data_IF_968716174991
#
_entry.id   IF_968716174991
#
_cell.length_a   1.000
_cell.length_b   1.000
_cell.length_c   1.000
_cell.angle_alpha   90.00
_cell.angle_beta   90.00
_cell.angle_gamma   90.00
#
_symmetry.space_group_name_H-M   'P 1'
#
loop_
_entity.id
_entity.type
_entity.pdbx_description
1 polymer ?
#
# COMPACT_ATOMS: atom_id res chain seq x y z
N UNK A 1 -23.50 -10.71 -4.07
CA UNK A 1 -22.16 -9.48 -4.43
C UNK A 1 -22.60 -8.62 -4.67
N UNK A 2 -22.23 -7.41 -4.07
CA UNK A 2 -22.60 -5.92 -4.41
C UNK A 2 -21.16 -4.50 -3.64
N UNK A 3 -21.30 -4.14 -4.51
CA UNK A 3 -19.90 -2.67 -3.97
C UNK A 3 -18.55 -3.27 -4.94
N UNK A 4 -18.46 -3.67 -6.06
CA UNK A 4 -17.56 -4.31 -6.58
C UNK A 4 -16.95 -4.97 -5.96
N UNK A 5 -15.56 -4.73 -5.75
CA UNK A 5 -14.15 -5.96 -4.91
C UNK A 5 -15.00 -5.41 -3.78
N UNK A 6 -15.73 -4.82 -2.85
CA UNK A 6 -16.03 -4.82 -1.31
C UNK A 6 -16.75 -6.25 -0.90
N UNK A 7 -17.58 -6.43 -1.59
CA UNK A 7 -18.32 -7.79 -1.41
C UNK A 7 -18.14 -8.97 -2.59
N UNK A 8 -17.04 -9.67 -2.98
CA UNK A 8 -17.13 -11.21 -3.47
C UNK A 8 -17.53 -12.13 -2.94
N UNK A 9 -16.95 -13.41 -3.58
CA UNK A 9 -16.80 -14.67 -2.77
C UNK A 9 -15.79 -15.10 -2.74
N UNK A 10 -14.59 -15.04 -3.39
CA UNK A 10 -13.24 -15.12 -2.86
C UNK A 10 -12.66 -13.85 -3.07
N UNK A 11 -11.39 -13.55 -2.28
CA UNK A 11 -11.01 -12.72 -1.56
C UNK A 11 -9.60 -13.34 -1.02
N UNK A 12 -8.35 -12.44 -0.65
CA UNK A 12 -7.26 -12.58 0.13
C UNK A 12 -7.36 -11.60 1.25
N UNK A 13 -6.84 -12.31 2.93
CA UNK A 13 -6.26 -11.64 3.73
C UNK A 13 -5.04 -11.49 4.09
N UNK A 14 -4.55 -10.36 5.04
CA UNK A 14 -3.72 -10.68 5.60
C UNK A 14 -4.00 -10.46 7.59
N UNK A 15 -3.86 -11.43 7.85
CA UNK A 15 -4.23 -11.84 9.48
C UNK A 15 -3.12 -12.06 9.75
N UNK A 16 -2.91 -11.55 11.12
CA UNK A 16 -1.83 -12.18 12.31
C UNK A 16 -2.41 -12.95 13.27
N UNK A 17 -2.13 -13.93 13.69
CA UNK A 17 -2.57 -14.29 15.13
C UNK A 17 -1.82 -14.27 16.29
N UNK A 18 -1.77 -13.00 16.95
CA UNK A 18 -0.43 -12.01 18.12
C UNK A 18 -1.26 -13.21 19.30
N UNK A 19 -0.20 -13.87 19.34
CA UNK A 19 -0.02 -15.49 21.00
C UNK A 19 0.35 -14.11 22.58
N UNK A 20 -0.31 -13.76 23.29
CA UNK A 20 -0.35 -12.83 24.53
C UNK A 20 -0.34 -14.18 25.60
N UNK A 21 0.31 -13.61 26.81
CA UNK A 21 0.23 -13.99 27.77
C UNK A 21 -1.32 -13.38 28.35
N UNK A 22 -2.08 -14.33 28.96
CA UNK A 22 -3.38 -14.03 29.50
C UNK A 22 -3.21 -13.03 30.54
N UNK A 23 -4.02 -11.61 30.43
CA UNK A 23 -3.99 -10.51 31.57
C UNK A 23 -3.12 -9.63 30.27
N UNK A 24 -2.76 -9.80 29.68
CA UNK A 24 -1.96 -8.57 28.70
C UNK A 24 -2.69 -7.96 27.22
N UNK A 25 -3.64 -8.79 27.31
CA UNK A 25 -4.72 -8.65 25.74
C UNK A 25 -4.69 -7.72 25.48
N UNK A 26 -5.66 -6.63 26.71
CA UNK A 26 -5.83 -5.44 26.30
C UNK A 26 -4.25 -4.14 25.87
N UNK A 27 -3.54 -4.63 26.69
CA UNK A 27 -2.03 -3.92 26.17
C UNK A 27 -1.90 -4.18 24.87
N UNK A 28 -1.95 -5.24 24.27
CA UNK A 28 -1.29 -5.77 22.90
C UNK A 28 -2.64 -5.51 21.64
N UNK A 29 -3.96 -5.57 22.17
CA UNK A 29 -4.50 -5.22 21.39
C UNK A 29 -4.90 -3.12 21.03
N UNK A 30 -4.35 -2.14 22.37
CA UNK A 30 -4.73 -0.83 22.15
C UNK A 30 -2.64 -0.99 21.21
N UNK A 31 -1.90 -1.68 21.55
CA UNK A 31 -1.15 -1.37 20.70
C UNK A 31 -1.44 -1.81 19.09
N UNK A 32 -1.96 -2.91 18.59
CA UNK A 32 -2.33 -3.24 17.43
C UNK A 32 -3.27 -2.45 17.09
N UNK A 33 -4.45 -1.36 17.09
CA UNK A 33 -5.06 -0.84 16.87
C UNK A 33 -4.64 0.49 16.49
N UNK A 34 -3.27 1.19 17.13
CA UNK A 34 -2.66 2.55 16.82
C UNK A 34 -1.60 1.77 15.20
N UNK A 35 -1.16 0.85 15.98
CA UNK A 35 -0.33 0.13 14.32
C UNK A 35 -0.66 0.13 13.10
N UNK A 36 -1.78 -0.33 13.54
CA UNK A 36 -2.33 -0.60 11.88
C UNK A 36 -3.24 0.92 11.27
N UNK A 37 -3.92 1.76 11.99
CA UNK A 37 -4.16 3.12 12.01
C UNK A 37 -2.99 3.72 11.48
N UNK A 38 -1.88 3.78 11.96
CA UNK A 38 -0.46 4.49 11.65
C UNK A 38 0.29 4.04 10.09
N UNK A 39 -0.11 2.55 10.26
CA UNK A 39 0.66 2.27 9.11
C UNK A 39 -0.37 2.17 7.52
N UNK A 40 -1.82 2.70 7.98
CA UNK A 40 -2.95 3.34 6.97
C UNK A 40 -2.31 4.99 6.31
N UNK A 41 -2.13 5.50 7.81
CA UNK A 41 -1.97 6.89 7.34
C UNK A 41 -0.20 6.77 6.83
N UNK A 42 0.45 6.20 7.15
CA UNK A 42 1.91 6.17 6.91
C UNK A 42 1.92 5.96 4.76
N UNK A 43 1.03 4.67 4.66
CA UNK A 43 1.08 4.84 3.59
C UNK A 43 0.42 5.70 2.65
N UNK A 44 -0.10 6.63 3.06
CA UNK A 44 -0.69 8.13 1.89
C UNK A 44 -2.47 7.57 2.45
N UNK A 45 -3.26 7.33 2.85
CA UNK A 45 -4.95 7.43 3.78
C UNK A 45 -4.57 8.72 4.71
N UNK A 46 -5.27 8.98 3.63
CA UNK A 46 -6.12 10.82 4.87
C UNK A 46 -6.32 9.93 6.16
N UNK A 47 -6.16 10.73 7.50
CA UNK A 47 -6.99 10.68 8.41
C UNK A 47 -7.74 11.10 9.04
N UNK A 48 -8.52 11.92 7.85
CA UNK A 48 -10.04 12.13 7.89
C UNK A 48 -11.26 11.34 7.49
N UNK A 49 -10.31 9.96 6.23
CA UNK A 49 -11.21 9.58 5.82
C UNK A 49 -11.13 8.11 6.68
N UNK A 50 -10.12 7.86 7.54
CA UNK A 50 -10.70 7.00 8.93
C UNK A 50 -10.98 7.17 9.92
N UNK A 51 -11.36 5.67 10.48
CA UNK A 51 -11.35 6.39 12.21
C UNK A 51 -11.89 4.70 12.46
N UNK A 52 -11.79 4.86 14.46
CA UNK A 52 -12.50 3.47 14.84
C UNK A 52 -13.96 3.58 15.04
N UNK A 53 -14.04 2.43 14.86
CA UNK A 53 -16.03 1.86 15.18
C UNK A 53 -15.29 0.58 16.36
N UNK A 54 -15.24 0.91 17.49
CA UNK A 54 -15.25 0.03 18.61
C UNK A 54 -16.98 -0.58 18.75
N UNK A 55 -16.66 -2.00 18.67
CA UNK A 55 -17.74 -3.17 18.75
C UNK A 55 -18.64 -2.70 19.98
N UNK A 56 -19.89 -2.57 20.28
CA UNK A 56 -20.89 -2.56 21.46
C UNK A 56 -21.01 -4.19 21.67
N UNK A 57 -21.42 -3.94 22.97
CA UNK A 57 -21.84 -5.51 23.90
C UNK A 57 -22.36 -6.30 22.75
N UNK A 58 -22.93 -5.51 22.36
CA UNK A 58 -24.24 -6.96 21.42
C UNK A 58 -23.74 -6.71 20.07
N UNK A 59 -22.83 -6.66 19.67
CA UNK A 59 -21.37 -6.61 18.33
C UNK A 59 -20.87 -7.63 18.44
N UNK A 60 -20.24 -7.72 19.83
CA UNK A 60 -18.91 -8.42 19.87
C UNK A 60 -19.52 -9.99 19.91
N UNK A 61 -18.53 -10.64 18.76
CA UNK A 61 -18.67 -11.88 18.82
C UNK A 61 -18.70 -12.69 20.51
N UNK A 62 -19.58 -14.01 20.56
CA UNK A 62 -19.07 -14.58 22.03
C UNK A 62 -17.95 -14.89 22.65
N UNK A 63 -16.69 -14.82 22.23
CA UNK A 63 -15.49 -15.16 22.35
C UNK A 63 -14.23 -13.87 22.49
N UNK A 64 -15.05 -12.90 21.80
CA UNK A 64 -13.92 -11.54 22.08
C UNK A 64 -14.57 -10.71 23.45
N UNK A 65 -13.49 -10.32 23.50
CA UNK A 65 -13.65 -9.34 24.73
C UNK A 65 -13.39 -7.51 24.42
N UNK A 66 -12.66 -7.56 22.67
CA UNK A 66 -13.01 -5.90 22.44
C UNK A 66 -12.43 -6.53 21.21
N UNK A 67 -13.32 -5.95 20.33
CA UNK A 67 -12.95 -5.85 18.59
C UNK A 67 -13.39 -4.33 18.64
N UNK A 68 -12.49 -3.93 17.68
CA UNK A 68 -12.55 -2.40 16.87
C UNK A 68 -12.17 -2.26 15.69
N UNK A 69 -13.17 -1.78 14.87
CA UNK A 69 -13.19 -1.48 12.89
C UNK A 69 -12.50 -0.36 12.80
N UNK A 70 -11.08 -0.38 12.58
CA UNK A 70 -10.92 0.53 11.18
C UNK A 70 -11.76 0.97 10.08
N UNK A 71 -12.34 1.81 10.19
CA UNK A 71 -13.28 1.98 8.99
C UNK A 71 -12.47 3.32 7.95
N UNK A 72 -12.97 2.75 6.58
CA UNK A 72 -12.76 3.82 5.80
C UNK A 72 -14.08 4.72 4.89
N UNK A 73 -13.86 5.69 4.50
CA UNK A 73 -15.09 6.40 3.76
C UNK A 73 -14.86 6.05 2.32
N UNK A 74 -15.15 5.25 2.25
CA UNK A 74 -15.72 4.93 0.85
C UNK A 74 -16.86 5.63 -0.16
N UNK A 75 -16.86 5.36 -1.41
CA UNK A 75 -17.56 6.56 -1.81
C UNK A 75 -18.96 6.70 -1.31
N UNK A 76 -19.68 5.31 -0.80
CA UNK A 76 -20.58 5.44 -0.23
C UNK A 76 -21.19 5.90 1.35
N UNK A 77 -19.91 5.78 1.86
CA UNK A 77 -19.95 6.18 3.44
C UNK A 77 -18.84 5.86 3.73
N UNK A 78 -18.76 5.63 5.32
CA UNK A 78 -17.70 4.55 6.10
C UNK A 78 -18.27 3.34 6.18
N UNK A 79 -17.24 2.58 6.05
CA UNK A 79 -17.86 1.05 5.68
C UNK A 79 -15.90 0.17 6.16
N UNK A 80 -15.75 -0.89 6.75
CA UNK A 80 -15.06 -1.33 7.35
C UNK A 80 -14.30 -1.58 6.56
N UNK A 81 -12.54 -1.19 6.99
CA UNK A 81 -11.14 -1.73 6.29
C UNK A 81 -10.55 -2.84 6.69
N UNK A 82 -10.64 -2.59 8.29
CA UNK A 82 -9.37 -3.62 9.17
C UNK A 82 -10.17 -3.45 10.38
N UNK A 83 -10.33 -5.10 10.76
CA UNK A 83 -10.34 -5.68 12.08
C UNK A 83 -9.72 -5.80 12.85
N UNK A 84 -9.70 -5.19 14.37
CA UNK A 84 -8.92 -6.00 15.58
C UNK A 84 -9.79 -6.39 16.58
N UNK A 85 -9.38 -8.04 16.68
CA UNK A 85 -10.11 -8.37 18.12
C UNK A 85 -9.42 -9.04 19.02
N UNK A 86 -9.74 -9.05 20.23
CA UNK A 86 -8.95 -9.45 21.26
C UNK A 86 -10.32 -10.65 21.46
N UNK A 87 -9.47 -12.28 21.21
CA UNK A 87 -10.13 -13.26 21.15
C UNK A 87 -9.67 -14.27 22.62
N UNK A 88 -9.08 -13.94 23.49
CA UNK A 88 -8.80 -14.72 24.52
C UNK A 88 -8.48 -15.67 23.92
N UNK A 89 -8.58 -17.47 25.05
CA UNK A 89 -7.76 -18.26 24.44
C UNK A 89 -9.20 -18.91 23.75
N UNK A 90 -9.94 -18.64 23.54
CA UNK A 90 -11.40 -19.50 23.03
C UNK A 90 -10.82 -20.41 21.69
N UNK A 91 -10.19 -19.79 20.62
CA UNK A 91 -9.52 -20.35 19.54
C UNK A 91 -8.81 -21.77 19.61
N UNK A 92 -7.28 -21.59 20.62
CA UNK A 92 -6.34 -22.73 20.60
C UNK A 92 -7.12 -23.74 22.18
N UNK A 93 -7.92 -23.27 22.49
CA UNK A 93 -9.09 -24.14 23.89
C UNK A 93 -10.32 -25.09 23.17
N UNK A 94 -10.83 -24.28 21.91
CA UNK A 94 -11.52 -25.13 21.19
C UNK A 94 -10.46 -26.28 20.33
N UNK A 95 -9.79 -25.52 19.79
CA UNK A 95 -9.06 -26.64 19.15
C UNK A 95 -8.37 -27.88 19.97
N UNK A 96 -7.66 -27.39 20.87
CA UNK A 96 -7.54 -28.71 21.99
C UNK A 96 -8.32 -29.66 22.20
N UNK A 97 -9.57 -28.90 22.53
CA UNK A 97 -10.81 -29.80 23.14
C UNK A 97 -10.80 -31.22 21.89
N UNK A 98 -10.61 -30.80 20.65
CA UNK A 98 -11.01 -31.28 19.34
C UNK A 98 -10.00 -32.12 19.04
N UNK A 99 -8.89 -31.91 18.99
CA UNK A 99 -7.76 -32.76 18.54
C UNK A 99 -7.11 -33.45 19.65
N UNK A 100 -7.75 -32.99 20.84
CA UNK A 100 -6.89 -34.24 22.15
C UNK A 100 -5.69 -33.70 22.30
N UNK A 101 -4.59 -32.81 21.50
CA UNK A 101 -3.12 -32.20 21.46
C UNK A 101 -3.21 -31.22 22.33
N UNK A 102 -2.35 -30.86 23.24
CA UNK A 102 -2.24 -29.41 24.04
C UNK A 102 -1.62 -29.05 23.43
N UNK A 103 -2.61 -27.22 23.46
CA UNK A 103 -2.19 -25.62 23.33
C UNK A 103 -1.89 -25.25 24.13
N UNK A 104 -1.23 -25.50 25.54
CA UNK A 104 -0.34 -24.94 26.46
C UNK A 104 1.11 -24.30 25.80
N UNK A 105 1.58 -23.20 26.77
CA UNK A 105 2.67 -22.54 26.31
C UNK A 105 3.72 -22.61 27.83
N UNK A 106 4.85 -23.26 27.95
CA UNK A 106 4.94 -23.20 28.78
C UNK A 106 6.16 -22.20 29.09
N UNK A 107 5.47 -21.12 30.12
CA UNK A 107 6.79 -20.02 29.73
C UNK A 107 8.01 -19.92 30.87
N UNK A 108 9.02 -20.12 29.83
CA UNK A 108 10.61 -20.36 30.64
C UNK A 108 11.13 -19.71 31.86
N UNK A 109 10.77 -18.60 32.22
CA UNK A 109 10.82 -17.22 32.98
C UNK A 109 10.07 -17.81 34.01
N UNK A 110 8.78 -17.99 33.93
CA UNK A 110 8.09 -18.29 35.12
C UNK A 110 7.49 -19.74 35.57
N UNK A 111 8.22 -20.88 34.44
CA UNK A 111 7.43 -22.39 34.68
C UNK A 111 5.98 -22.26 34.79
N UNK A 112 4.88 -21.36 34.60
CA UNK A 112 3.64 -21.37 34.38
C UNK A 112 3.39 -21.99 33.14
N UNK A 113 2.04 -23.05 32.76
CA UNK A 113 1.42 -23.34 31.82
C UNK A 113 0.01 -22.94 31.79
N UNK A 114 -0.11 -21.95 30.53
CA UNK A 114 -1.37 -21.62 30.22
C UNK A 114 -1.80 -21.79 28.63
N UNK A 115 -2.97 -21.65 28.41
CA UNK A 115 -3.55 -21.17 26.89
C UNK A 115 -3.08 -19.73 26.59
N UNK A 116 -2.14 -19.55 25.53
CA UNK A 116 -2.80 -17.82 24.90
C UNK A 116 -3.25 -17.07 24.79
N UNK A 117 -3.87 -16.15 25.40
CA UNK A 117 -4.73 -15.13 24.63
C UNK A 117 -4.55 -14.75 23.06
N UNK A 118 -5.12 -14.42 22.19
CA UNK A 118 -4.80 -13.97 20.88
C UNK A 118 -5.72 -12.60 20.85
N UNK A 119 -4.85 -11.93 19.55
CA UNK A 119 -4.87 -10.53 19.29
C UNK A 119 -4.69 -10.50 18.05
N UNK A 120 -6.03 -10.37 17.09
CA UNK A 120 -6.07 -10.32 15.58
C UNK A 120 -6.38 -9.27 14.76
N UNK A 121 -5.32 -8.25 14.44
CA UNK A 121 -5.66 -7.63 13.48
C UNK A 121 -5.54 -8.41 11.90
N UNK A 122 -6.85 -8.45 11.32
CA UNK A 122 -7.36 -9.07 9.96
C UNK A 122 -7.97 -8.15 9.06
N UNK A 123 -7.53 -7.95 7.63
CA UNK A 123 -7.41 -7.03 6.89
C UNK A 123 -7.72 -7.74 5.58
N UNK A 124 -8.97 -7.55 5.01
CA UNK A 124 -9.21 -7.98 3.20
C UNK A 124 -8.14 -7.16 2.46
N UNK A 125 -7.34 -7.79 1.69
CA UNK A 125 -6.66 -7.23 0.77
C UNK A 125 -7.12 -6.25 -0.61
N UNK A 126 -7.84 -6.70 -1.01
CA UNK A 126 -9.04 -5.91 -1.85
C UNK A 126 -9.68 -4.80 -1.46
N UNK A 127 -10.10 -4.73 -0.29
CA UNK A 127 -10.62 -3.51 0.90
C UNK A 127 -9.85 -2.30 1.20
N UNK A 128 -8.58 -3.05 0.98
CA UNK A 128 -6.95 -2.37 1.54
C UNK A 128 -6.74 -1.59 -0.10
N UNK A 129 -6.73 -2.39 -1.11
CA UNK A 129 -6.48 -1.80 -2.24
C UNK A 129 -7.30 -0.99 -3.08
N UNK A 130 -9.17 -1.18 -3.13
CA UNK A 130 -9.47 -0.44 -3.03
C UNK A 130 -9.51 0.64 -2.64
N UNK A 131 -9.06 1.00 -0.87
CA UNK A 131 -9.29 2.30 -0.18
C UNK A 131 -8.12 3.00 -1.01
N UNK A 132 -6.46 2.58 -1.03
CA UNK A 132 -5.74 3.42 -1.58
C UNK A 132 -6.37 3.85 -3.06
N UNK A 133 -6.76 3.14 -3.96
CA UNK A 133 -7.37 3.43 -5.36
C UNK A 133 -7.86 4.89 -5.42
N UNK A 134 -8.88 4.50 -4.24
CA UNK A 134 -10.39 5.41 -4.42
C UNK A 134 -9.45 6.73 -3.62
N UNK A 135 -9.41 6.73 -2.81
CA UNK A 135 -8.57 7.93 -2.12
C UNK A 135 -7.35 8.89 -2.95
N UNK A 136 -6.61 7.81 -4.10
CA UNK A 136 -5.15 8.32 -4.92
C UNK A 136 -5.72 8.87 -6.03
N UNK A 137 -7.12 8.32 -6.79
CA UNK A 137 -7.48 8.75 -8.07
C UNK A 137 -8.35 10.46 -7.51
N UNK A 138 -7.40 11.43 -8.57
CA UNK A 138 -7.82 12.80 -8.62
C UNK A 138 -7.97 13.47 -10.36
N UNK A 139 -8.72 14.02 -10.12
CA UNK A 139 -9.23 14.32 -11.83
C UNK A 139 -8.38 16.20 -11.07
N UNK A 140 -7.14 16.69 -12.08
CA UNK A 140 -6.76 18.38 -12.04
C UNK A 140 -6.96 19.06 -12.83
N UNK A 141 -7.11 20.34 -13.05
CA UNK A 141 -7.15 21.26 -14.39
C UNK A 141 -6.05 21.53 -14.13
N UNK A 142 -5.49 21.88 -15.38
CA UNK A 142 -4.27 22.05 -15.54
C UNK A 142 -4.42 23.72 -16.17
N UNK A 143 -2.94 24.33 -16.37
CA UNK A 143 -2.94 25.84 -16.39
C UNK A 143 -3.30 26.22 -17.88
N UNK A 144 -3.54 24.93 -18.78
CA UNK A 144 -3.91 25.25 -20.19
C UNK A 144 -5.25 24.74 -20.54
N UNK A 145 -6.11 24.55 -19.54
CA UNK A 145 -7.56 24.29 -19.37
C UNK A 145 -7.26 22.87 -19.21
N UNK A 146 -6.28 22.25 -19.81
CA UNK A 146 -6.99 20.35 -19.88
C UNK A 146 -6.87 19.83 -18.53
N UNK A 147 -7.60 18.77 -19.01
CA UNK A 147 -7.98 17.90 -17.50
C UNK A 147 -6.76 16.70 -17.38
N UNK A 148 -5.92 16.49 -16.32
CA UNK A 148 -5.60 14.81 -15.71
C UNK A 148 -6.41 14.27 -14.77
N UNK A 149 -6.44 12.56 -15.38
CA UNK A 149 -6.60 11.94 -14.60
C UNK A 149 -4.98 11.39 -13.86
N UNK A 150 -5.28 11.57 -12.50
CA UNK A 150 -4.12 10.84 -11.90
C UNK A 150 -4.22 9.80 -10.58
N UNK A 151 -3.62 8.89 -10.63
CA UNK A 151 -3.28 7.94 -9.44
C UNK A 151 -1.98 8.62 -8.25
N UNK A 152 -2.45 9.68 -7.33
CA UNK A 152 -1.26 9.95 -6.63
C UNK A 152 -1.30 8.64 -5.41
N UNK A 153 -1.07 7.91 -5.52
CA UNK A 153 -0.76 6.52 -4.58
C UNK A 153 1.06 6.90 -4.04
N UNK A 154 0.59 6.31 -3.15
CA UNK A 154 2.60 6.84 -2.55
C UNK A 154 3.17 5.48 -2.87
N UNK A 155 4.59 6.27 -2.93
CA UNK A 155 5.46 5.33 -3.98
C UNK A 155 5.93 4.03 -3.52
N UNK A 156 5.82 3.76 -2.38
CA UNK A 156 5.61 2.42 -1.95
C UNK A 156 4.84 1.01 -2.45
N UNK A 157 2.92 1.93 -3.05
CA UNK A 157 2.67 1.09 -3.24
C UNK A 157 2.21 1.61 -4.93
N UNK A 158 2.81 2.46 -5.72
CA UNK A 158 2.93 2.53 -6.98
C UNK A 158 3.35 1.05 -7.70
N UNK A 159 2.58 0.75 -8.44
CA UNK A 159 3.22 -0.96 -9.54
C UNK A 159 4.36 -0.29 -10.35
N UNK A 160 5.06 0.45 -11.05
CA UNK A 160 6.31 0.79 -11.50
C UNK A 160 6.66 2.35 -10.42
N UNK A 161 7.97 2.01 -10.11
CA UNK A 161 8.65 3.35 -9.42
C UNK A 161 9.10 4.38 -11.00
N UNK A 162 9.53 4.14 -11.74
CA UNK A 162 9.86 4.46 -12.62
C UNK A 162 9.57 4.04 -13.99
N UNK A 163 9.08 5.30 -15.27
CA UNK A 163 8.72 5.47 -16.53
C UNK A 163 10.34 5.71 -17.36
N UNK A 164 10.71 4.95 -18.75
CA UNK A 164 11.54 5.14 -19.11
C UNK A 164 10.88 5.72 -20.68
N UNK A 165 11.43 6.81 -20.90
CA UNK A 165 10.01 7.56 -22.10
C UNK A 165 11.29 8.16 -23.27
N UNK A 166 11.59 7.59 -24.37
CA UNK A 166 12.14 8.01 -25.77
C UNK A 166 11.43 9.39 -26.34
N UNK A 167 12.01 10.65 -26.65
CA UNK A 167 11.61 11.11 -27.53
C UNK A 167 11.22 10.59 -29.08
N UNK A 168 12.07 10.00 -29.50
CA UNK A 168 11.58 8.85 -30.72
C UNK A 168 12.31 8.08 -30.73
N UNK A 169 11.58 6.90 -30.69
CA UNK A 169 11.79 5.63 -31.08
C UNK A 169 12.66 5.28 -32.04
N UNK A 170 13.09 6.20 -33.23
CA UNK A 170 13.78 5.29 -34.29
C UNK A 170 15.42 5.80 -33.59
N UNK A 171 15.66 6.91 -33.22
CA UNK A 171 17.31 7.39 -33.11
C UNK A 171 17.55 7.07 -31.21
N UNK A 172 16.42 6.90 -30.62
CA UNK A 172 16.62 7.12 -29.13
C UNK A 172 16.50 5.66 -28.20
N UNK A 173 16.28 4.55 -28.99
CA UNK A 173 15.96 3.39 -28.65
C UNK A 173 16.95 2.57 -28.15
N UNK A 174 18.15 2.83 -28.51
CA UNK A 174 19.10 1.86 -28.02
C UNK A 174 19.60 2.13 -26.58
N UNK A 175 20.48 3.86 -26.48
CA UNK A 175 20.54 5.04 -25.43
C UNK A 175 19.20 4.63 -24.10
N UNK A 176 18.05 4.38 -24.57
CA UNK A 176 16.61 4.26 -23.73
C UNK A 176 16.72 2.60 -23.24
N UNK A 177 16.83 1.96 -23.90
CA UNK A 177 17.18 0.51 -23.62
C UNK A 177 18.37 0.32 -22.74
N UNK A 178 19.48 1.29 -22.54
CA UNK A 178 20.41 0.89 -21.83
C UNK A 178 20.47 1.83 -20.36
N UNK A 179 19.58 2.97 -20.61
CA UNK A 179 18.61 3.65 -19.13
C UNK A 179 17.86 2.90 -18.89
N UNK A 180 16.80 2.26 -19.01
CA UNK A 180 15.98 1.64 -18.71
C UNK A 180 17.01 -0.07 -17.85
N UNK A 181 17.61 -0.97 -18.70
CA UNK A 181 18.11 -1.54 -18.35
C UNK A 181 18.66 -1.15 -16.75
N UNK A 182 19.70 -0.36 -17.03
CA UNK A 182 20.30 0.45 -15.66
C UNK A 182 19.46 0.92 -14.16
N UNK A 183 18.39 1.05 -14.70
CA UNK A 183 17.38 1.69 -13.81
C UNK A 183 16.64 0.56 -13.11
N UNK A 184 16.56 -0.66 -13.68
CA UNK A 184 15.70 -1.85 -13.62
C UNK A 184 16.00 -3.14 -12.68
N UNK A 185 17.69 -2.45 -12.46
CA UNK A 185 18.52 -2.69 -11.32
C UNK A 185 17.71 -3.14 -10.09
N UNK A 186 17.17 -1.26 -9.88
CA UNK A 186 17.09 -0.98 -8.50
C UNK A 186 15.39 -0.66 -8.33
N UNK A 187 14.70 -1.04 -9.65
CA UNK A 187 13.29 -0.72 -9.47
C UNK A 187 12.21 -1.49 -9.99
N UNK A 188 10.84 -1.44 -10.12
CA UNK A 188 10.08 -1.87 -10.80
C UNK A 188 9.96 -0.65 -11.99
N UNK A 189 10.55 -1.48 -13.14
CA UNK A 189 10.51 0.41 -14.43
C UNK A 189 9.93 -0.36 -15.48
N UNK A 190 8.93 0.59 -16.40
CA UNK A 190 8.05 0.67 -17.48
C UNK A 190 9.17 0.89 -18.51
N UNK A 191 9.21 0.67 -20.09
CA UNK A 191 9.46 1.69 -20.97
C UNK A 191 8.29 1.47 -21.73
N UNK A 192 8.31 2.77 -22.42
CA UNK A 192 6.69 3.49 -22.93
C UNK A 192 7.85 4.26 -24.15
N UNK A 193 7.90 3.42 -25.70
CA UNK A 193 7.81 4.27 -26.75
C UNK A 193 6.98 4.56 -27.87
N UNK A 194 5.52 4.67 -27.43
CA UNK A 194 4.54 4.59 -27.67
C UNK A 194 3.76 6.00 -28.37
N UNK A 195 3.11 6.39 -29.24
CA UNK A 195 2.68 7.68 -29.29
C UNK A 195 3.89 9.00 -28.88
N UNK A 196 3.03 10.13 -28.41
CA UNK A 196 3.95 11.29 -28.32
C UNK A 196 3.93 10.98 -26.97
N UNK A 197 5.27 12.03 -26.35
CA UNK A 197 5.56 12.23 -24.93
C UNK A 197 4.38 12.93 -23.83
N UNK A 198 3.64 13.65 -24.11
CA UNK A 198 2.16 14.16 -23.29
C UNK A 198 1.47 12.98 -23.40
N UNK A 199 1.58 12.33 -24.12
CA UNK A 199 0.26 10.80 -24.25
C UNK A 199 0.81 9.77 -22.88
N UNK A 200 2.30 9.74 -22.88
CA UNK A 200 2.90 8.50 -22.29
C UNK A 200 2.85 8.67 -21.05
N UNK A 201 3.36 10.51 -20.79
CA UNK A 201 3.12 10.81 -19.58
C UNK A 201 1.76 11.25 -18.42
N UNK A 202 0.74 11.44 -19.72
CA UNK A 202 -0.67 11.07 -18.80
C UNK A 202 -1.15 9.71 -18.39
N UNK A 203 -0.46 8.40 -19.49
CA UNK A 203 -0.76 7.16 -18.90
C UNK A 203 -0.12 6.61 -17.59
N UNK A 204 1.27 7.54 -17.49
CA UNK A 204 1.56 7.20 -16.47
C UNK A 204 1.31 7.78 -15.27
N UNK A 205 0.96 8.95 -15.15
CA UNK A 205 0.12 9.61 -14.28
C UNK A 205 -1.42 8.48 -13.69
N UNK A 206 -2.22 8.47 -15.27
CA UNK A 206 -3.29 7.82 -14.65
C UNK A 206 -2.75 6.13 -14.01
N UNK A 207 -1.64 5.35 -14.21
CA UNK A 207 -1.47 4.34 -13.32
C UNK A 207 -0.50 4.32 -11.81
N UNK A 208 -0.39 5.71 -11.73
CA UNK A 208 0.21 6.77 -10.43
C UNK A 208 1.68 6.02 -10.45
N UNK A 209 2.62 6.16 -11.61
CA UNK A 209 4.03 6.11 -11.76
C UNK A 209 4.80 7.17 -11.06
N UNK A 210 5.55 7.16 -9.86
CA UNK A 210 5.84 8.72 -9.60
C UNK A 210 6.83 9.31 -10.19
N UNK A 211 8.19 8.63 -11.08
CA UNK A 211 8.85 9.22 -12.15
C UNK A 211 8.56 8.81 -13.13
N UNK A 212 8.78 9.83 -14.10
CA UNK A 212 8.87 9.41 -15.89
C UNK A 212 10.46 10.21 -15.69
N UNK A 213 11.23 9.12 -16.56
CA UNK A 213 12.48 9.62 -17.33
C UNK A 213 13.11 9.80 -18.73
N UNK A 214 12.80 10.74 -19.17
CA UNK A 214 13.00 11.12 -20.74
C UNK A 214 14.26 11.11 -20.92
N UNK A 215 14.09 10.46 -22.36
CA UNK A 215 15.40 10.37 -23.20
C UNK A 215 15.35 11.09 -24.12
N UNK A 216 15.94 12.65 -24.60
CA UNK A 216 15.97 13.13 -25.61
C UNK A 216 17.04 13.07 -26.74
N UNK A 217 17.31 13.96 -27.71
CA UNK A 217 18.28 14.34 -28.40
C UNK A 217 19.68 14.21 -27.74
N UNK A 218 19.39 15.32 -26.78
CA UNK A 218 20.71 15.76 -26.12
C UNK A 218 21.37 14.96 -25.40
N UNK A 219 20.61 14.14 -24.87
CA UNK A 219 21.35 12.69 -23.88
C UNK A 219 22.37 12.08 -24.85
N UNK A 220 22.00 11.57 -26.02
CA UNK A 220 22.87 10.87 -26.65
C UNK A 220 24.78 12.19 -26.50
N UNK A 221 24.56 13.48 -26.85
CA UNK A 221 25.65 14.08 -26.49
C UNK A 221 26.34 14.40 -25.38
N UNK A 222 25.52 14.70 -24.40
CA UNK A 222 25.66 14.74 -22.76
C UNK A 222 25.17 13.96 -22.06
N UNK A 223 25.14 12.73 -21.90
CA UNK A 223 24.43 11.22 -21.44
C UNK A 223 23.83 12.22 -19.97
N UNK A 224 22.55 12.80 -20.15
CA UNK A 224 21.73 13.56 -19.27
C UNK A 224 20.41 13.32 -19.54
N UNK A 225 19.53 13.28 -18.99
CA UNK A 225 18.51 12.77 -18.73
C UNK A 225 17.45 13.88 -17.93
N UNK A 226 16.09 14.14 -18.49
CA UNK A 226 14.72 14.73 -17.74
C UNK A 226 14.25 13.71 -16.65
N UNK A 227 14.20 14.18 -15.52
CA UNK A 227 13.49 13.51 -14.61
C UNK A 227 11.96 13.80 -14.09
N UNK A 228 10.97 13.63 -14.65
CA UNK A 228 9.50 14.19 -14.02
C UNK A 228 8.96 13.54 -12.86
N UNK A 229 8.55 14.39 -12.00
CA UNK A 229 7.80 14.20 -10.62
C UNK A 229 5.97 13.66 -10.96
N UNK A 230 5.72 13.01 -10.59
CA UNK A 230 3.99 12.37 -11.44
C UNK A 230 3.29 14.08 -10.79
N UNK A 231 3.46 14.31 -9.53
CA UNK A 231 2.61 15.30 -8.49
C UNK A 231 2.49 16.70 -8.87
N UNK A 232 3.99 16.75 -8.45
CA UNK A 232 4.39 18.14 -9.04
C UNK A 232 4.47 18.67 -10.51
N UNK A 233 4.51 17.81 -11.39
CA UNK A 233 4.98 17.80 -13.07
C UNK A 233 6.47 18.65 -13.19
N UNK A 234 6.91 18.84 -12.23
CA UNK A 234 8.21 19.20 -12.17
C UNK A 234 9.44 18.74 -13.02
N UNK A 235 10.14 19.05 -13.58
CA UNK A 235 11.19 18.30 -14.37
C UNK A 235 12.84 19.03 -14.21
N UNK A 236 13.60 17.65 -13.94
CA UNK A 236 14.73 18.00 -13.47
C UNK A 236 15.72 17.12 -14.52
N UNK A 237 16.45 17.93 -15.40
CA UNK A 237 17.59 17.26 -16.09
C UNK A 237 18.91 17.06 -14.79
N UNK A 238 19.37 15.93 -15.39
CA UNK A 238 20.42 15.10 -14.61
C UNK A 238 21.38 14.28 -15.27
N UNK A 239 22.65 13.95 -14.97
CA UNK A 239 23.21 12.69 -15.24
C UNK A 239 22.67 11.32 -15.25
N UNK A 240 22.75 10.65 -16.04
CA UNK A 240 21.81 9.46 -15.45
C UNK A 240 22.46 8.31 -14.80
N UNK A 241 24.13 8.67 -14.64
CA UNK A 241 24.55 8.20 -13.26
C UNK A 241 23.85 8.58 -12.33
N UNK A 242 22.78 9.92 -11.71
CA UNK A 242 22.94 10.23 -10.75
C UNK A 242 21.44 10.04 -10.68
N UNK A 243 20.42 9.36 -11.64
CA UNK A 243 18.62 9.20 -11.89
C UNK A 243 18.49 7.92 -10.50
N UNK A 244 19.47 7.26 -10.05
CA UNK A 244 19.01 6.13 -9.54
C UNK A 244 18.84 6.26 -8.27
N UNK A 245 20.14 7.11 -7.64
CA UNK A 245 19.87 7.92 -6.09
C UNK A 245 18.83 8.62 -6.25
N UNK A 246 18.85 9.68 -6.71
CA UNK A 246 17.81 10.66 -6.72
C UNK A 246 16.02 10.41 -6.82
N UNK A 247 16.21 9.23 -7.16
CA UNK A 247 14.55 8.18 -7.09
C UNK A 247 14.70 7.55 -5.85
N UNK A 248 15.73 6.95 -5.54
CA UNK A 248 15.44 6.16 -4.10
C UNK A 248 15.48 7.24 -3.13
N UNK A 249 16.40 8.19 -2.93
CA UNK A 249 16.29 9.32 -1.84
C UNK A 249 14.46 9.46 -1.99
N UNK A 250 13.78 9.67 -3.19
CA UNK A 250 12.49 9.94 -2.90
C UNK A 250 11.57 9.20 -2.84
N UNK A 251 11.88 7.97 -3.01
CA UNK A 251 11.24 6.78 -3.05
C UNK A 251 10.81 6.40 -1.55
N UNK A 252 11.99 6.09 -0.83
CA UNK A 252 12.40 5.44 0.84
C UNK A 252 10.99 6.05 1.62
N UNK A 253 10.59 4.75 2.39
CA UNK A 253 9.49 4.39 3.06
C UNK A 253 10.09 4.44 4.16
#
# INVERSE_FOLDING_TARGET
PGNFIFRTREFEQMELEYFVKPGTEMQWFSYWKEFCMNWLVDLGLERDNLRYDDHKPEQLSHYSNATTDIQFKYPWGFDELWGIASRQDFDLKQHQIHSGESMEYLDPETNERFIPYCVEPSVGVERLVFAFLSQALTEEELEDGTKRTVLKLHPALAPYKVAVLPLSRKALSEKSQEVYKELAKHFDVVYDETQNIGRRYRRQDQIGTPFAVTIDFDTLEDNTVTVRDRDTMEQVRMPISEVAKYIEEKIKF
#
